data_IF_811052299607
#
_entry.id   IF_811052299607
#
_cell.length_a   1.000
_cell.length_b   1.000
_cell.length_c   1.000
_cell.angle_alpha   90.00
_cell.angle_beta   90.00
_cell.angle_gamma   90.00
#
_symmetry.space_group_name_H-M   'P 1'
#
loop_
_entity.id
_entity.type
_entity.pdbx_description
1 polymer ?
#
# COMPACT_ATOMS: atom_id res chain seq x y z
N UNK A 1 -11.52 16.60 -16.91
CA UNK A 1 -11.60 16.83 -14.92
C UNK A 1 -10.67 15.75 -14.17
N UNK A 2 -8.85 16.06 -14.04
CA UNK A 2 -9.01 15.15 -13.02
C UNK A 2 -9.36 15.85 -11.82
N UNK A 3 -9.84 14.99 -10.97
CA UNK A 3 -10.16 15.40 -9.49
C UNK A 3 -8.62 15.82 -9.03
N UNK A 4 -8.38 16.94 -8.39
CA UNK A 4 -7.09 17.56 -7.65
C UNK A 4 -7.28 16.17 -6.28
N UNK A 5 -6.18 15.42 -6.71
CA UNK A 5 -5.59 14.78 -5.16
C UNK A 5 -4.97 15.75 -4.62
N UNK A 6 -5.88 16.71 -3.70
CA UNK A 6 -5.02 17.74 -2.98
C UNK A 6 -4.83 16.89 -2.04
N UNK A 7 -3.52 17.45 -1.93
CA UNK A 7 -2.91 17.00 -0.21
C UNK A 7 -3.18 17.46 0.83
N UNK A 8 -3.80 16.97 1.68
CA UNK A 8 -4.41 17.65 2.98
C UNK A 8 -3.70 18.06 3.95
N UNK A 9 -3.03 19.16 3.96
CA UNK A 9 -2.17 20.14 4.88
C UNK A 9 -2.77 19.50 6.68
N UNK A 10 -1.75 19.50 7.46
CA UNK A 10 -1.75 19.50 8.67
C UNK A 10 -2.86 20.54 8.95
N UNK A 11 -2.91 21.49 8.81
CA UNK A 11 -4.30 22.37 9.24
C UNK A 11 -5.43 21.68 8.70
N UNK A 12 -5.43 21.03 7.64
CA UNK A 12 -6.95 20.90 7.53
C UNK A 12 -7.54 19.56 7.95
N UNK A 13 -6.55 19.09 8.71
CA UNK A 13 -6.69 17.65 9.48
C UNK A 13 -6.94 18.15 10.70
N UNK A 14 -6.78 19.10 11.57
CA UNK A 14 -6.98 20.38 12.55
C UNK A 14 -8.64 20.62 12.04
N UNK A 15 -8.91 21.70 11.14
CA UNK A 15 -10.13 22.18 10.64
C UNK A 15 -11.46 21.01 10.69
N UNK A 16 -10.79 20.25 10.04
CA UNK A 16 -11.86 18.94 9.77
C UNK A 16 -10.87 18.14 10.05
N UNK A 17 -11.27 17.10 10.94
CA UNK A 17 -10.90 15.97 11.78
C UNK A 17 -11.24 14.49 11.14
N UNK A 18 -12.25 14.59 9.99
CA UNK A 18 -13.04 13.73 9.13
C UNK A 18 -12.35 13.70 7.56
N UNK A 19 -11.82 14.49 7.28
CA UNK A 19 -10.11 14.66 6.80
C UNK A 19 -9.70 13.60 6.77
N UNK A 20 -9.18 12.46 6.21
CA UNK A 20 -8.23 11.50 6.47
C UNK A 20 -7.33 11.17 5.34
N UNK A 21 -6.21 10.94 5.06
CA UNK A 21 -5.10 10.91 4.10
C UNK A 21 -4.62 9.43 4.51
N UNK A 22 -4.49 8.63 3.73
CA UNK A 22 -3.57 7.30 3.81
C UNK A 22 -2.61 6.68 2.89
N UNK A 23 -2.07 6.25 2.99
CA UNK A 23 -1.22 4.97 2.28
C UNK A 23 -0.81 3.68 2.33
N UNK A 24 -1.44 2.60 1.86
CA UNK A 24 -1.18 1.51 1.93
C UNK A 24 -0.60 0.75 0.98
N UNK A 25 0.54 -0.15 1.50
CA UNK A 25 0.75 -0.95 0.87
C UNK A 25 1.30 -2.61 1.49
N UNK A 26 1.11 -3.27 0.01
CA UNK A 26 1.20 -4.73 0.95
C UNK A 26 1.74 -5.82 -0.15
N UNK A 27 2.90 -6.75 0.37
CA UNK A 27 3.35 -7.93 -0.89
C UNK A 27 3.66 -8.81 -0.15
N UNK A 28 2.93 -9.84 -0.71
CA UNK A 28 3.18 -11.41 -0.58
C UNK A 28 4.25 -12.02 -1.15
N UNK A 29 5.13 -12.97 -0.58
CA UNK A 29 6.04 -13.97 -1.26
C UNK A 29 5.64 -15.15 -1.60
N UNK A 30 4.85 -15.78 -2.38
CA UNK A 30 4.68 -17.23 -2.22
C UNK A 30 5.29 -17.81 -1.76
N UNK A 31 6.25 -17.96 -2.61
CA UNK A 31 7.85 -19.04 -2.34
C UNK A 31 8.07 -19.38 -0.79
N UNK A 32 7.83 -18.38 -0.51
CA UNK A 32 8.23 -18.07 1.40
C UNK A 32 7.00 -18.33 2.32
N UNK A 33 5.56 -18.05 2.18
CA UNK A 33 4.62 -17.99 2.60
C UNK A 33 4.61 -16.87 3.94
N UNK A 34 5.15 -15.29 3.22
CA UNK A 34 5.24 -14.23 4.17
C UNK A 34 4.73 -13.08 3.68
N UNK A 35 3.60 -12.56 4.18
CA UNK A 35 3.14 -11.47 4.06
C UNK A 35 3.30 -10.62 4.69
N UNK A 36 4.12 -8.98 4.25
CA UNK A 36 4.40 -7.65 4.59
C UNK A 36 3.25 -6.91 4.34
N UNK A 37 3.24 -5.73 4.90
CA UNK A 37 2.57 -4.23 4.93
C UNK A 37 2.83 -2.96 5.66
N UNK A 38 3.10 -2.54 4.90
CA UNK A 38 3.07 -0.67 5.22
C UNK A 38 1.94 0.10 5.35
N UNK A 39 1.43 0.71 6.32
CA UNK A 39 0.57 1.69 6.03
C UNK A 39 1.07 2.86 7.12
N UNK A 40 0.61 4.22 6.23
CA UNK A 40 0.94 5.19 7.15
C UNK A 40 -0.57 5.98 6.93
N UNK A 41 -1.31 6.71 8.00
CA UNK A 41 -2.76 7.48 8.09
C UNK A 41 -2.16 8.94 8.48
N UNK A 42 -2.59 10.06 8.10
CA UNK A 42 -2.99 11.18 8.49
C UNK A 42 -3.98 11.40 9.15
N UNK A 43 -3.41 12.00 10.52
CA UNK A 43 -4.73 11.75 11.42
C UNK A 43 -4.30 13.16 12.54
N UNK A 44 -5.47 14.02 12.73
CA UNK A 44 -4.88 15.45 13.92
C UNK A 44 -4.97 14.44 15.52
N UNK A 45 -3.64 15.04 16.06
CA UNK A 45 -2.58 15.69 15.93
C UNK A 45 -1.19 15.08 15.47
N UNK A 46 -1.68 13.50 15.22
CA UNK A 46 -0.36 12.86 14.80
C UNK A 46 -0.37 11.69 13.91
N UNK A 47 0.27 11.08 12.87
CA UNK A 47 0.07 10.04 11.89
C UNK A 47 0.24 9.32 12.98
N UNK A 48 0.32 7.97 12.14
CA UNK A 48 0.21 6.54 12.76
C UNK A 48 0.48 5.65 11.33
N UNK A 49 1.86 5.21 11.60
CA UNK A 49 2.49 4.18 11.12
C UNK A 49 2.67 2.85 11.57
N UNK A 50 2.43 2.08 10.63
CA UNK A 50 2.21 0.78 10.99
C UNK A 50 3.27 -0.08 10.12
N UNK A 51 3.95 -1.31 10.28
CA UNK A 51 4.57 -2.28 9.91
C UNK A 51 4.40 -3.51 10.36
N UNK A 52 4.09 -4.43 9.36
CA UNK A 52 3.32 -5.57 10.04
C UNK A 52 4.05 -6.91 8.88
N UNK A 53 4.85 -7.56 9.38
CA UNK A 53 5.34 -9.17 8.97
C UNK A 53 4.40 -10.39 9.29
N UNK A 54 3.52 -11.37 8.29
CA UNK A 54 3.16 -12.36 8.29
C UNK A 54 3.88 -13.34 8.00
N UNK A 55 4.78 -14.05 8.73
CA UNK A 55 5.40 -15.56 8.39
C UNK A 55 4.25 -16.41 8.94
N UNK A 56 3.16 -17.32 8.05
CA UNK A 56 2.67 -18.08 8.15
C UNK A 56 3.11 -19.04 8.93
N UNK A 57 4.36 -19.37 8.36
CA UNK A 57 5.33 -20.72 9.47
C UNK A 57 5.58 -20.38 10.04
N UNK A 58 5.72 -19.16 10.81
CA UNK A 58 5.89 -18.86 12.43
C UNK A 58 4.73 -19.01 12.85
N UNK A 59 3.27 -19.04 12.44
CA UNK A 59 2.05 -18.37 12.80
C UNK A 59 1.76 -17.48 13.78
N UNK A 60 2.44 -16.25 13.86
CA UNK A 60 1.99 -15.12 14.33
C UNK A 60 2.64 -14.07 13.50
N UNK A 61 1.82 -12.58 13.85
CA UNK A 61 2.44 -11.69 13.07
C UNK A 61 3.66 -10.38 13.70
N UNK A 62 4.68 -9.81 13.05
CA UNK A 62 5.21 -9.10 13.83
C UNK A 62 5.10 -7.90 13.49
N UNK A 63 3.85 -6.94 14.26
CA UNK A 63 3.56 -5.61 14.43
C UNK A 63 4.48 -4.57 14.91
N UNK A 64 4.75 -3.79 14.02
CA UNK A 64 4.98 -2.08 14.68
C UNK A 64 3.88 -1.08 14.32
N UNK A 65 3.41 -0.20 15.06
CA UNK A 65 2.64 0.38 15.54
C UNK A 65 3.14 1.83 16.12
N UNK A 66 3.66 2.96 15.69
CA UNK A 66 3.92 4.23 15.96
C UNK A 66 3.23 5.30 15.54
N UNK A 67 3.17 6.42 16.89
CA UNK A 67 2.82 7.55 16.62
C UNK A 67 3.69 8.63 15.88
N UNK A 68 3.67 9.24 14.64
CA UNK A 68 5.22 10.32 13.91
C UNK A 68 4.48 11.10 13.77
N UNK A 69 4.92 12.50 13.28
CA UNK A 69 5.00 13.72 12.60
C UNK A 69 5.70 13.16 11.47
N UNK A 70 4.93 13.04 9.92
CA UNK A 70 5.31 12.58 8.50
C UNK A 70 5.66 13.94 8.55
N UNK A 71 6.97 14.24 7.56
CA UNK A 71 7.04 15.14 6.63
C UNK A 71 6.36 14.78 5.72
N UNK A 72 5.45 15.38 4.72
CA UNK A 72 5.42 15.25 3.62
C UNK A 72 5.58 16.55 2.53
N UNK A 73 6.85 16.78 2.12
CA UNK A 73 5.92 17.85 0.32
C UNK A 73 5.35 17.07 -0.55
N UNK A 74 3.84 17.28 -1.11
CA UNK A 74 3.70 16.51 -2.04
C UNK A 74 3.16 17.11 -3.02
N UNK A 75 3.61 16.58 -3.94
CA UNK A 75 3.07 17.20 -5.37
C UNK A 75 2.69 16.16 -5.33
N UNK A 76 1.14 16.43 -6.79
CA UNK A 76 0.39 16.06 -7.44
C UNK A 76 0.69 14.54 -7.78
N UNK A 77 2.11 14.32 -8.40
CA UNK A 77 2.46 13.38 -9.16
C UNK A 77 4.06 13.01 -8.13
N UNK A 78 3.95 13.13 -7.02
CA UNK A 78 5.12 12.90 -5.94
C UNK A 78 4.47 12.78 -4.74
N UNK A 79 4.76 11.33 -3.98
CA UNK A 79 4.46 10.49 -2.73
C UNK A 79 5.92 10.92 -2.36
N UNK A 80 6.29 12.23 -0.43
CA UNK A 80 7.18 11.70 0.25
C UNK A 80 6.63 11.73 1.69
N UNK A 81 6.44 10.46 2.39
CA UNK A 81 6.49 10.20 3.80
C UNK A 81 8.04 9.98 4.75
N UNK A 82 8.14 11.61 5.63
CA UNK A 82 9.47 10.99 5.95
C UNK A 82 9.21 11.60 7.64
N UNK A 83 10.15 10.43 8.46
CA UNK A 83 9.98 10.80 10.18
C UNK A 83 11.46 10.00 10.54
N UNK A 84 11.85 10.88 11.14
CA UNK A 84 13.58 10.35 11.92
C UNK A 84 13.56 10.49 13.23
N UNK A 85 13.79 9.54 14.01
CA UNK A 85 13.90 9.85 15.15
C UNK A 85 14.97 8.70 15.78
N UNK A 86 15.31 8.90 17.15
CA UNK A 86 16.06 8.55 17.62
C UNK A 86 15.25 6.90 18.14
N UNK A 87 14.11 6.35 18.05
CA UNK A 87 13.35 5.40 18.06
C UNK A 87 13.25 4.48 16.83
N UNK A 88 13.22 4.93 15.64
CA UNK A 88 13.13 4.27 14.54
C UNK A 88 13.28 5.41 13.63
N UNK A 89 12.89 5.37 11.99
CA UNK A 89 13.02 6.23 11.13
C UNK A 89 11.74 5.61 9.98
N UNK A 90 11.11 6.06 9.37
CA UNK A 90 10.12 5.93 8.10
C UNK A 90 10.48 6.81 7.18
N UNK A 91 10.69 5.99 5.98
CA UNK A 91 11.17 7.13 4.50
C UNK A 91 10.00 5.93 3.45
N UNK A 92 8.81 6.76 2.78
CA UNK A 92 7.76 6.01 1.64
C UNK A 92 8.17 7.40 1.17
N UNK A 93 8.81 7.18 -0.60
CA UNK A 93 9.05 7.95 -1.18
C UNK A 93 8.89 7.42 -2.64
N UNK A 94 8.32 8.35 -3.63
CA UNK A 94 7.99 8.25 -5.72
C UNK A 94 7.01 7.94 -5.20
N UNK A 95 6.77 7.55 -7.28
CA UNK A 95 5.32 7.94 -8.05
C UNK A 95 4.72 6.79 -8.26
N UNK A 96 3.37 7.01 -9.42
CA UNK A 96 3.04 5.99 -9.95
C UNK A 96 3.60 5.44 -11.04
N UNK A 97 4.40 6.33 -11.73
CA UNK A 97 5.19 6.15 -12.66
C UNK A 97 6.49 5.50 -12.70
N UNK A 98 7.72 5.81 -11.53
CA UNK A 98 8.74 5.57 -11.08
C UNK A 98 8.98 4.23 -10.29
N UNK A 99 8.07 3.86 -9.28
CA UNK A 99 7.40 2.82 -8.30
C UNK A 99 7.88 3.83 -6.93
N UNK A 100 8.17 3.61 -6.09
CA UNK A 100 8.17 3.57 -4.42
C UNK A 100 9.45 3.14 -3.79
N UNK A 101 9.94 3.49 -3.00
CA UNK A 101 11.05 3.18 -2.10
C UNK A 101 10.74 3.08 -0.80
N UNK A 102 10.71 2.24 0.00
CA UNK A 102 10.35 2.13 1.49
C UNK A 102 11.36 1.83 2.27
N UNK A 103 11.87 3.28 2.93
CA UNK A 103 13.16 2.24 4.63
C UNK A 103 11.92 2.52 5.45
N UNK A 104 12.43 1.43 6.42
CA UNK A 104 11.10 1.60 7.46
C UNK A 104 12.34 0.43 9.02
N UNK A 105 12.49 1.61 9.87
CA UNK A 105 12.96 0.99 11.17
C UNK A 105 12.75 1.06 12.35
N UNK A 106 11.89 -0.04 13.11
CA UNK A 106 11.80 0.30 14.59
C UNK A 106 11.65 -0.98 15.12
N UNK A 107 11.87 -1.06 16.52
CA UNK A 107 11.85 -1.92 17.43
C UNK A 107 12.56 -3.44 17.27
N UNK A 108 13.65 -3.08 16.29
CA UNK A 108 14.01 -4.54 15.65
C UNK A 108 13.50 -5.26 14.34
N UNK A 109 12.31 -4.38 13.78
CA UNK A 109 11.60 -4.41 12.42
C UNK A 109 12.85 -3.66 11.72
N UNK A 110 13.53 -3.91 10.28
CA UNK A 110 13.90 -3.38 9.42
C UNK A 110 13.43 -3.49 8.04
N UNK A 111 13.21 -2.41 6.99
CA UNK A 111 13.28 -2.78 5.78
C UNK A 111 13.36 -1.90 4.99
N UNK A 112 14.11 -2.26 3.44
CA UNK A 112 14.56 -1.58 2.26
C UNK A 112 14.23 -2.31 1.40
N UNK A 113 13.13 -1.65 0.83
CA UNK A 113 12.12 -2.20 -0.47
C UNK A 113 11.71 -1.19 -1.26
N UNK A 114 12.06 -1.72 -2.94
CA UNK A 114 11.49 -1.16 -4.15
C UNK A 114 10.23 -1.39 -4.33
N UNK A 115 9.12 -0.55 -4.76
CA UNK A 115 7.71 -1.24 -4.97
C UNK A 115 7.29 -0.56 -6.25
N UNK A 116 7.44 -1.46 -7.37
CA UNK A 116 7.54 -0.88 -8.70
C UNK A 116 6.18 -1.67 -9.52
N UNK A 117 4.89 -0.53 -9.97
CA UNK A 117 4.12 -0.88 -11.01
C UNK A 117 4.37 -1.15 -12.15
N UNK A 118 3.50 -2.53 -11.97
CA UNK A 118 3.39 -3.25 -13.48
C UNK A 118 2.74 -3.26 -14.58
N UNK A 119 1.65 -2.57 -13.69
CA UNK A 119 0.27 -2.21 -14.34
C UNK A 119 -0.33 -0.50 -14.37
N UNK A 120 -0.93 -0.10 -15.42
CA UNK A 120 -1.40 1.14 -15.24
C UNK A 120 -2.56 1.26 -13.52
N UNK A 121 -2.24 2.09 -12.54
CA UNK A 121 -3.42 2.38 -11.74
C UNK A 121 -4.48 2.51 -12.20
N UNK A 122 -5.41 1.83 -11.38
CA UNK A 122 -6.92 2.39 -11.20
C UNK A 122 -7.43 3.13 -10.39
N UNK A 123 -8.61 4.16 -10.94
CA UNK A 123 -8.70 5.43 -9.84
C UNK A 123 -10.08 5.12 -9.44
N UNK A 124 -10.49 4.76 -8.50
CA UNK A 124 -11.66 4.59 -7.69
C UNK A 124 -12.44 5.37 -6.93
N UNK A 125 -13.22 6.75 -7.53
CA UNK A 125 -14.04 7.63 -7.13
C UNK A 125 -15.65 7.07 -7.06
N UNK A 126 -15.34 7.04 -5.30
CA UNK A 126 -17.12 6.68 -4.90
C UNK A 126 -17.53 8.16 -5.00
N UNK A 127 -18.69 8.25 -5.53
CA UNK A 127 -19.62 9.60 -5.42
C UNK A 127 -20.95 8.97 -5.00
N UNK A 128 -21.54 7.66 -4.57
CA UNK A 128 -22.58 6.87 -4.39
C UNK A 128 -23.94 7.29 -3.64
N UNK A 129 -23.09 8.16 -2.45
CA UNK A 129 -23.74 8.09 -0.58
C UNK A 129 -23.29 8.92 0.18
N UNK A 130 -22.28 10.20 -0.05
CA UNK A 130 -22.11 11.51 0.20
C UNK A 130 -20.84 11.51 1.10
N UNK A 131 -20.15 10.80 0.49
CA UNK A 131 -18.73 10.80 0.97
C UNK A 131 -17.07 11.33 -0.41
N UNK A 132 -17.07 12.16 -0.15
CA UNK A 132 -16.23 13.22 -1.18
C UNK A 132 -14.56 11.92 -0.70
N UNK A 133 -14.55 10.82 -1.07
CA UNK A 133 -13.15 10.09 -1.14
C UNK A 133 -12.93 9.90 -2.61
N UNK A 134 -11.33 9.68 -2.62
CA UNK A 134 -10.74 9.29 -4.25
C UNK A 134 -9.50 8.32 -3.38
N UNK A 135 -9.50 7.09 -4.30
CA UNK A 135 -8.74 6.10 -4.05
C UNK A 135 -7.71 6.24 -5.83
N UNK A 136 -6.50 5.86 -5.10
CA UNK A 136 -5.54 5.36 -6.38
C UNK A 136 -5.24 4.42 -6.00
N UNK A 137 -5.27 3.02 -7.00
CA UNK A 137 -4.66 1.39 -6.58
C UNK A 137 -3.56 1.49 -8.12
N UNK A 138 -2.51 0.99 -7.11
CA UNK A 138 -1.80 0.23 -8.14
C UNK A 138 -1.58 -1.07 -7.64
N UNK A 139 -2.44 -1.78 -8.87
CA UNK A 139 -2.25 -3.04 -8.38
C UNK A 139 -1.14 -4.35 -9.27
N UNK A 140 -0.67 -5.09 -8.56
CA UNK A 140 -0.08 -6.05 -9.46
C UNK A 140 1.49 -5.29 -9.51
N UNK A 141 2.05 -4.59 -8.09
CA UNK A 141 3.24 -4.34 -8.59
C UNK A 141 4.26 -5.33 -8.12
N UNK A 142 5.81 -5.23 -8.64
CA UNK A 142 6.73 -6.12 -8.31
C UNK A 142 7.67 -5.22 -7.12
N UNK A 143 7.88 -6.14 -6.40
CA UNK A 143 8.66 -5.64 -4.87
C UNK A 143 9.75 -6.59 -4.80
N UNK A 144 10.70 -6.10 -4.42
CA UNK A 144 12.32 -5.83 -4.00
C UNK A 144 12.71 -5.74 -3.18
N UNK A 145 13.84 -6.52 -2.30
CA UNK A 145 14.47 -5.73 -1.12
C UNK A 145 14.63 -6.91 -0.11
N UNK A 146 14.46 -6.34 1.19
CA UNK A 146 14.92 -7.05 2.24
C UNK A 146 14.22 -6.37 3.45
N UNK A 147 13.44 -7.25 3.91
CA UNK A 147 12.53 -7.15 5.58
C UNK A 147 13.35 -8.09 6.78
N UNK A 148 13.75 -7.33 7.50
CA UNK A 148 14.04 -7.98 9.01
C UNK A 148 13.17 -7.97 10.17
N UNK A 149 12.73 -9.27 10.55
CA UNK A 149 11.62 -9.16 11.74
C UNK A 149 12.08 -10.37 12.71
N UNK A 150 11.96 -10.34 13.65
CA UNK A 150 12.23 -10.93 14.90
C UNK A 150 13.31 -12.08 15.06
N UNK A 151 14.53 -11.32 14.49
CA UNK A 151 15.63 -12.45 13.92
C UNK A 151 15.42 -13.03 12.68
N UNK A 152 15.01 -12.72 11.85
CA UNK A 152 14.77 -13.26 10.23
C UNK A 152 14.36 -12.36 9.49
N UNK A 153 15.43 -12.68 8.90
CA UNK A 153 15.41 -12.38 7.36
C UNK A 153 14.94 -12.74 5.69
N UNK A 154 14.09 -11.99 5.54
CA UNK A 154 13.01 -11.99 4.08
C UNK A 154 14.00 -11.35 3.16
N UNK A 155 14.10 -11.78 2.16
CA UNK A 155 14.30 -11.10 0.64
C UNK A 155 13.53 -11.46 -0.14
N UNK A 156 13.38 -10.34 -0.86
CA UNK A 156 12.17 -10.46 -2.09
C UNK A 156 12.84 -10.26 -3.72
N UNK A 157 12.84 -10.69 -4.31
CA UNK A 157 13.21 -11.15 -5.58
C UNK A 157 12.20 -10.49 -6.69
N UNK A 158 11.34 -10.73 -6.53
CA UNK A 158 10.01 -10.43 -7.42
C UNK A 158 8.77 -10.99 -6.34
N UNK A 159 8.61 -10.13 -5.46
CA UNK A 159 7.23 -10.50 -4.57
C UNK A 159 6.07 -9.45 -5.38
N UNK A 160 4.73 -10.25 -5.50
CA UNK A 160 3.34 -9.45 -5.81
C UNK A 160 2.86 -8.57 -4.59
N UNK A 161 2.91 -7.39 -4.93
CA UNK A 161 2.21 -6.45 -4.11
C UNK A 161 1.26 -5.43 -4.82
N UNK A 162 0.57 -4.55 -3.51
CA UNK A 162 0.05 -3.09 -4.54
C UNK A 162 0.32 -2.65 -3.49
N UNK A 163 -0.23 -0.93 -4.03
CA UNK A 163 -0.06 0.06 -3.15
C UNK A 163 -1.25 1.16 -3.40
N UNK A 164 -2.16 1.66 -2.35
CA UNK A 164 -3.22 2.36 -2.53
C UNK A 164 -3.12 3.37 -1.90
N UNK A 165 -3.34 5.30 -2.56
CA UNK A 165 -3.30 5.90 -1.71
C UNK A 165 -4.84 6.84 -1.90
N UNK A 166 -5.29 7.12 -0.66
CA UNK A 166 -6.33 7.71 -0.29
C UNK A 166 -6.72 8.41 0.26
N UNK A 167 -7.64 9.78 -0.09
CA UNK A 167 -7.50 10.68 0.21
C UNK A 167 -9.40 11.09 0.47
N UNK A 168 -9.81 11.79 1.32
CA UNK A 168 -11.38 12.58 1.41
C UNK A 168 -11.72 12.43 2.99
N UNK A 169 -12.94 13.05 2.69
CA UNK A 169 -13.63 12.68 3.73
C UNK A 169 -14.71 12.06 4.34
N UNK A 170 -13.90 11.32 5.10
CA UNK A 170 -14.81 10.24 5.51
C UNK A 170 -15.69 10.05 6.77
N UNK A 171 -17.12 9.05 7.24
CA UNK A 171 -17.80 9.11 8.21
C UNK A 171 -17.25 9.05 9.16
N UNK A 172 -17.70 9.06 10.37
CA UNK A 172 -17.78 9.25 11.62
C UNK A 172 -17.44 7.53 12.16
N UNK A 173 -18.32 6.88 11.82
CA UNK A 173 -18.16 5.58 12.17
C UNK A 173 -17.75 4.70 10.27
N UNK A 174 -16.66 3.98 10.29
CA UNK A 174 -16.45 3.46 9.22
C UNK A 174 -16.31 2.52 9.61
N UNK A 175 -16.63 0.99 8.87
CA UNK A 175 -15.68 -0.10 9.09
C UNK A 175 -15.12 -0.18 7.76
N UNK A 176 -14.08 -1.08 8.07
CA UNK A 176 -13.81 -1.10 6.72
C UNK A 176 -13.11 -2.77 6.59
N UNK A 177 -13.98 -3.24 5.11
CA UNK A 177 -13.60 -4.58 4.82
C UNK A 177 -12.26 -4.29 3.43
N UNK A 178 -10.95 -4.86 4.25
CA UNK A 178 -9.94 -4.38 3.47
C UNK A 178 -10.33 -5.86 2.47
N UNK A 179 -10.41 -5.49 1.17
CA UNK A 179 -10.86 -6.50 0.12
C UNK A 179 -9.48 -7.40 -0.15
N UNK A 180 -8.72 -7.97 0.77
CA UNK A 180 -7.78 -8.75 0.66
C UNK A 180 -7.84 -9.65 -1.33
N UNK A 181 -8.94 -9.92 -1.78
CA UNK A 181 -9.24 -10.31 -2.61
C UNK A 181 -8.83 -10.71 -3.94
N UNK A 182 -7.91 -9.21 -4.40
CA UNK A 182 -7.57 -8.81 -5.51
C UNK A 182 -6.30 -9.56 -6.40
N UNK A 183 -5.69 -9.81 -5.67
CA UNK A 183 -4.61 -10.25 -5.57
C UNK A 183 -3.65 -11.29 -6.35
N UNK A 184 -4.79 -12.38 -5.95
CA UNK A 184 -5.18 -13.73 -6.40
C UNK A 184 -6.01 -14.04 -7.63
N UNK A 185 -6.70 -12.98 -8.26
CA UNK A 185 -8.33 -12.85 -8.99
C UNK A 185 -9.51 -13.92 -8.09
N UNK A 186 -9.89 -13.69 -6.79
CA UNK A 186 -10.20 -14.15 -5.77
C UNK A 186 -11.82 -13.31 -6.28
N UNK A 187 -12.68 -13.82 -6.28
CA UNK A 187 -14.03 -13.63 -6.39
C UNK A 187 -14.54 -13.49 -5.21
N UNK A 188 -14.98 -12.77 -4.10
CA UNK A 188 -16.06 -12.61 -3.45
C UNK A 188 -17.40 -12.90 -4.23
N UNK A 189 -17.57 -13.79 -3.79
CA UNK A 189 -19.43 -14.61 -4.25
C UNK A 189 -19.98 -14.33 -2.88
N UNK A 190 -21.48 -13.81 -2.44
CA UNK A 190 -21.99 -13.56 -1.79
C UNK A 190 -22.36 -14.81 -0.89
N UNK A 191 -21.48 -16.24 -1.61
CA UNK A 191 -21.99 -17.62 -0.44
C UNK A 191 -20.19 -17.75 -0.60
N UNK A 192 -19.35 -17.35 -0.86
CA UNK A 192 -17.87 -17.85 -0.57
C UNK A 192 -16.73 -17.20 -0.79
N UNK A 193 -15.68 -17.57 -0.93
CA UNK A 193 -14.27 -17.12 -1.06
C UNK A 193 -14.06 -18.24 -2.89
N UNK A 194 -14.21 -18.00 -3.56
CA UNK A 194 -13.33 -18.82 -5.10
C UNK A 194 -12.55 -18.22 -5.26
N UNK A 195 -10.93 -19.05 -5.20
CA UNK A 195 -9.64 -18.50 -5.92
C UNK A 195 -9.65 -19.58 -6.98
N UNK A 196 -10.00 -18.11 -8.17
CA UNK A 196 -9.91 -18.93 -9.90
C UNK A 196 -8.37 -19.03 -10.12
N UNK A 197 -8.18 -20.14 -10.65
CA UNK A 197 -6.86 -20.48 -11.14
C UNK A 197 -6.03 -19.14 -12.11
N UNK A 198 -5.26 -19.13 -11.55
CA UNK A 198 -4.34 -18.36 -11.93
C UNK A 198 -3.85 -18.38 -13.48
N UNK A 199 -4.85 -18.09 -14.66
CA UNK A 199 -4.97 -18.13 -16.12
C UNK A 199 -3.54 -17.38 -16.59
N UNK A 200 -2.57 -18.00 -17.02
CA UNK A 200 -1.22 -17.82 -17.70
C UNK A 200 -1.86 -16.35 -18.53
N UNK A 201 -1.06 -14.90 -18.80
CA UNK A 201 -1.59 -14.37 -19.87
C UNK A 201 -1.19 -15.02 -20.97
N UNK A 202 -1.60 -15.21 -21.78
CA UNK A 202 -1.29 -15.97 -23.06
C UNK A 202 -0.19 -14.76 -23.64
N UNK A 203 0.87 -14.97 -24.33
CA UNK A 203 1.53 -14.54 -24.84
C UNK A 203 0.97 -14.85 -26.36
N UNK A 204 0.51 -13.90 -27.08
CA UNK A 204 -0.06 -13.44 -28.39
C UNK A 204 1.69 -13.66 -29.12
N UNK A 205 2.18 -14.73 -29.68
CA UNK A 205 2.81 -14.85 -30.94
C UNK A 205 2.14 -14.38 -32.35
N UNK A 206 2.80 -13.05 -32.55
CA UNK A 206 1.90 -12.67 -34.08
C UNK A 206 3.28 -13.45 -34.85
N UNK A 207 2.95 -14.56 -35.21
CA UNK A 207 3.38 -15.34 -36.60
C UNK A 207 2.42 -14.71 -37.39
N UNK A 208 2.86 -13.69 -38.44
CA UNK A 208 2.02 -12.80 -39.60
C UNK A 208 2.10 -14.12 -40.86
N UNK A 209 1.36 -14.45 -41.60
CA UNK A 209 1.86 -14.83 -42.81
C UNK A 209 2.96 -14.20 -43.79
N UNK A 210 3.83 -15.06 -44.33
CA UNK A 210 4.49 -14.30 -45.71
C UNK A 210 2.92 -14.33 -46.48
N UNK A 211 3.61 -13.18 -47.25
CA UNK A 211 3.05 -13.02 -48.75
C UNK A 211 3.94 -11.63 -49.69
#
# INVERSE_FOLDING_TARGET
MLLDASVVSRSDLVRAPRHKEWWYVGWVDDSRTVYTSFHAIRLPPVDNVVFTVFDLAAGRPVARSRKLFLTAPAGLDHTELRADSRRGQVHYSGSSEAGWSLRFSDGGVEADVMIRPTAPPFIKKENQFAHQYSMVSSMHTAVRGSVGADGREYAFTDALGYADHCSGHLPRRTGWLALWLLVKGVKATGSGIDVLPATPAAIASSDGPSN
#
